data_IF_491444054129
#
_entry.id   IF_491444054129
#
_cell.length_a   1.000
_cell.length_b   1.000
_cell.length_c   1.000
_cell.angle_alpha   90.00
_cell.angle_beta   90.00
_cell.angle_gamma   90.00
#
_symmetry.space_group_name_H-M   'P 1'
#
loop_
_entity.id
_entity.type
_entity.pdbx_description
1 polymer ?
#
# COMPACT_ATOMS: atom_id res chain seq x y z
N UNK A 1 -49.22 82.91 22.40
CA UNK A 1 -48.76 84.28 21.71
C UNK A 1 -48.47 83.44 20.52
N UNK A 2 -49.44 83.50 19.60
CA UNK A 2 -49.21 84.40 18.33
C UNK A 2 -48.35 84.16 17.24
N UNK A 3 -48.20 84.33 16.47
CA UNK A 3 -48.74 84.11 15.05
C UNK A 3 -48.69 83.43 14.05
N UNK A 4 -49.35 83.02 13.29
CA UNK A 4 -49.62 82.54 11.59
C UNK A 4 -49.23 83.71 11.05
N UNK A 5 -48.80 83.77 10.06
CA UNK A 5 -49.31 83.56 8.38
C UNK A 5 -48.28 83.03 7.39
N UNK A 6 -48.89 82.69 6.09
CA UNK A 6 -49.59 82.53 5.46
C UNK A 6 -49.43 82.10 3.59
N UNK A 7 -49.85 80.85 3.29
CA UNK A 7 -50.18 80.98 1.99
C UNK A 7 -49.66 81.92 0.61
N UNK A 8 -49.42 81.00 -0.29
CA UNK A 8 -49.19 81.05 -1.19
C UNK A 8 -48.19 80.15 -2.42
N UNK A 9 -49.40 79.29 -2.62
CA UNK A 9 -50.41 78.66 -4.47
C UNK A 9 -49.08 79.15 -5.79
N UNK A 10 -49.53 78.17 -6.71
CA UNK A 10 -48.85 77.64 -7.74
C UNK A 10 -47.96 76.99 -8.61
N UNK A 11 -48.29 76.52 -9.27
CA UNK A 11 -48.52 75.84 -10.08
C UNK A 11 -48.24 74.20 -10.90
N UNK A 12 -49.25 73.46 -11.30
CA UNK A 12 -49.35 72.65 -12.33
C UNK A 12 -47.96 72.15 -13.44
N UNK A 13 -47.64 71.37 -13.30
CA UNK A 13 -47.20 70.69 -14.68
C UNK A 13 -47.15 69.40 -14.78
N UNK A 14 -47.25 68.82 -15.62
CA UNK A 14 -48.13 67.35 -15.92
C UNK A 14 -46.46 66.79 -16.70
N UNK A 15 -45.96 65.57 -15.79
CA UNK A 15 -46.14 64.68 -17.07
C UNK A 15 -45.57 63.00 -16.87
N UNK A 16 -46.36 62.15 -16.96
CA UNK A 16 -45.68 61.06 -17.73
C UNK A 16 -45.78 59.72 -16.56
N UNK A 17 -46.44 58.76 -16.23
CA UNK A 17 -46.21 57.76 -15.26
C UNK A 17 -45.07 56.58 -16.26
N UNK A 18 -44.21 56.52 -15.67
CA UNK A 18 -43.33 55.61 -16.71
C UNK A 18 -43.39 54.18 -15.28
N UNK A 19 -44.46 53.20 -15.66
CA UNK A 19 -43.88 52.21 -14.85
C UNK A 19 -42.86 51.48 -15.02
N UNK A 20 -41.91 51.27 -14.22
CA UNK A 20 -41.07 50.62 -14.16
C UNK A 20 -41.39 49.35 -13.39
N UNK A 21 -41.42 48.35 -13.99
CA UNK A 21 -41.72 46.60 -13.97
C UNK A 21 -40.40 46.47 -13.31
N UNK A 22 -39.79 46.26 -12.44
CA UNK A 22 -39.29 45.41 -11.83
C UNK A 22 -39.59 44.38 -11.59
N UNK A 23 -38.76 43.00 -12.79
CA UNK A 23 -38.78 42.12 -13.02
C UNK A 23 -37.80 41.38 -12.15
N UNK A 24 -38.31 41.03 -11.01
CA UNK A 24 -37.27 40.28 -10.02
C UNK A 24 -36.79 38.66 -10.69
N UNK A 25 -35.91 38.53 -11.60
CA UNK A 25 -35.02 37.34 -11.93
C UNK A 25 -34.80 36.46 -10.83
N UNK A 26 -35.54 35.94 -9.95
CA UNK A 26 -34.66 35.33 -9.43
C UNK A 26 -33.89 33.90 -9.75
N UNK A 27 -32.54 34.36 -10.16
CA UNK A 27 -31.39 33.72 -10.08
C UNK A 27 -31.54 32.28 -9.18
N UNK A 28 -31.93 31.43 -9.95
CA UNK A 28 -31.87 30.07 -9.09
C UNK A 28 -30.50 29.51 -10.30
N UNK A 29 -29.35 30.10 -8.88
CA UNK A 29 -28.19 29.26 -9.02
C UNK A 29 -27.98 28.19 -8.27
N UNK A 30 -28.99 26.92 -9.08
CA UNK A 30 -28.34 25.76 -8.97
C UNK A 30 -27.03 25.62 -8.15
N UNK A 31 -26.10 25.68 -7.23
CA UNK A 31 -25.10 25.03 -6.46
C UNK A 31 -24.95 23.97 -7.42
N UNK A 32 -24.28 23.39 -8.53
CA UNK A 32 -23.97 22.30 -9.00
C UNK A 32 -22.76 21.95 -8.37
N UNK A 33 -23.04 21.07 -7.80
CA UNK A 33 -21.89 20.25 -6.50
C UNK A 33 -21.29 19.65 -6.95
N UNK A 34 -20.09 19.76 -8.08
CA UNK A 34 -19.15 19.40 -8.72
C UNK A 34 -18.67 17.81 -7.72
N UNK A 35 -19.28 17.18 -7.84
CA UNK A 35 -18.89 15.71 -7.34
C UNK A 35 -17.75 15.59 -7.48
N UNK A 36 -16.35 16.03 -6.98
CA UNK A 36 -15.19 16.08 -7.07
C UNK A 36 -14.93 14.59 -7.26
N UNK A 37 -14.51 14.55 -8.57
CA UNK A 37 -13.99 12.63 -9.12
C UNK A 37 -13.20 12.15 -7.91
N UNK A 38 -13.75 11.27 -7.54
CA UNK A 38 -13.32 10.40 -6.69
C UNK A 38 -11.83 10.46 -6.61
N UNK A 39 -11.20 10.99 -5.55
CA UNK A 39 -9.84 10.57 -5.50
C UNK A 39 -8.97 9.09 -5.51
N UNK A 40 -8.09 8.83 -7.29
CA UNK A 40 -7.85 7.36 -6.89
C UNK A 40 -6.84 7.07 -6.17
N UNK A 41 -5.55 8.15 -6.01
CA UNK A 41 -4.70 7.45 -5.76
C UNK A 41 -3.69 8.57 -4.19
N UNK A 42 -3.61 8.22 -3.27
CA UNK A 42 -2.17 8.99 -2.59
C UNK A 42 -0.74 9.43 -3.60
N UNK A 43 -0.82 10.17 -4.15
CA UNK A 43 0.74 10.89 -4.86
C UNK A 43 1.22 11.84 -4.16
N UNK A 44 2.70 11.41 -3.81
CA UNK A 44 3.46 12.15 -2.72
C UNK A 44 4.42 12.25 -3.53
N UNK A 45 4.87 13.81 -3.62
CA UNK A 45 6.14 13.85 -4.86
C UNK A 45 7.69 13.78 -3.85
N UNK A 46 8.57 13.62 -4.13
CA UNK A 46 9.90 12.96 -3.44
C UNK A 46 10.39 15.08 -3.30
N UNK A 47 11.36 14.34 -2.72
CA UNK A 47 12.32 15.78 -2.54
C UNK A 47 13.64 15.72 -2.99
N UNK A 48 14.65 16.40 -2.14
CA UNK A 48 15.85 16.39 -2.35
C UNK A 48 16.05 14.45 -1.82
N UNK A 49 16.97 14.20 -2.09
CA UNK A 49 17.40 12.48 -1.37
C UNK A 49 17.89 11.98 -2.45
N UNK A 50 19.02 10.78 -2.28
CA UNK A 50 19.42 9.51 -3.36
C UNK A 50 18.07 8.88 -4.60
N UNK A 51 16.81 9.13 -3.76
CA UNK A 51 15.72 8.35 -4.62
C UNK A 51 14.76 9.29 -5.64
N UNK A 52 15.47 10.75 -5.99
CA UNK A 52 15.33 11.84 -6.31
C UNK A 52 15.21 10.98 -8.04
N UNK A 53 14.03 11.32 -8.54
CA UNK A 53 13.84 10.79 -10.15
C UNK A 53 13.02 9.06 -10.35
N UNK A 54 13.16 8.55 -9.26
CA UNK A 54 12.94 7.09 -9.24
C UNK A 54 10.88 6.67 -8.92
N UNK A 55 10.36 6.64 -8.72
CA UNK A 55 9.34 5.99 -8.65
C UNK A 55 9.15 5.50 -8.21
N UNK A 56 8.26 4.91 -6.63
CA UNK A 56 7.99 3.69 -6.04
C UNK A 56 6.03 3.76 -6.43
N UNK A 57 5.53 2.54 -6.58
CA UNK A 57 4.13 2.45 -6.51
C UNK A 57 3.63 1.03 -5.70
N UNK A 58 2.96 1.83 -5.23
CA UNK A 58 2.36 0.55 -3.51
C UNK A 58 0.78 0.09 -4.38
N UNK A 59 0.42 -1.14 -4.40
CA UNK A 59 -0.67 -1.32 -4.61
C UNK A 59 -1.16 -2.44 -3.71
N UNK A 60 -2.32 -2.30 -2.88
CA UNK A 60 -2.65 -2.14 -1.65
C UNK A 60 -4.25 -2.77 -1.71
N UNK A 61 -4.44 -3.72 -0.47
CA UNK A 61 -5.44 -4.48 -0.84
C UNK A 61 -5.91 -5.71 -0.22
N UNK A 62 -4.77 -5.53 1.19
CA UNK A 62 -5.08 -6.81 2.11
C UNK A 62 -5.98 -5.97 3.12
N UNK A 63 -7.33 -7.37 3.98
CA UNK A 63 -8.22 -6.91 4.47
C UNK A 63 -7.88 -7.09 5.54
N UNK A 64 -6.53 -7.69 6.42
CA UNK A 64 -6.55 -7.96 7.90
C UNK A 64 -5.75 -7.39 8.26
N UNK A 65 -4.44 -7.18 7.73
CA UNK A 65 -3.20 -6.35 8.09
C UNK A 65 -2.71 -4.76 7.84
N UNK A 66 -4.12 -4.23 7.26
CA UNK A 66 -4.10 -2.74 7.50
C UNK A 66 -2.81 -2.47 6.01
N UNK A 67 -3.03 -3.20 4.82
CA UNK A 67 -2.13 -2.58 4.24
C UNK A 67 -2.15 -1.00 3.39
N UNK A 68 -3.29 -0.94 3.57
CA UNK A 68 -3.38 0.68 3.61
C UNK A 68 -2.84 1.81 4.38
N UNK A 69 -2.68 1.82 5.49
CA UNK A 69 -2.10 2.13 6.84
C UNK A 69 -0.52 2.20 6.56
N UNK A 70 0.18 0.76 6.59
CA UNK A 70 1.45 0.44 6.34
C UNK A 70 1.84 1.05 4.89
N UNK A 71 1.95 0.57 4.14
CA UNK A 71 1.88 1.48 2.58
C UNK A 71 1.98 2.69 2.61
N UNK A 72 0.87 3.62 3.08
CA UNK A 72 1.15 4.78 3.50
C UNK A 72 2.16 5.68 4.10
N UNK A 73 2.31 4.96 5.09
CA UNK A 73 3.33 5.31 6.15
C UNK A 73 5.09 5.28 5.43
N UNK A 74 4.72 4.06 4.45
CA UNK A 74 6.34 4.08 4.08
C UNK A 74 6.70 4.87 2.64
N UNK A 75 5.28 5.66 1.97
CA UNK A 75 5.13 6.51 0.79
C UNK A 75 5.87 7.39 1.44
N UNK A 76 5.33 8.10 2.55
CA UNK A 76 5.68 9.35 3.07
C UNK A 76 7.08 9.38 3.42
N UNK A 77 7.50 8.37 4.08
CA UNK A 77 9.22 7.92 4.32
C UNK A 77 9.68 8.32 3.50
N UNK A 78 9.50 7.12 2.35
CA UNK A 78 10.63 7.04 1.11
C UNK A 78 10.34 8.73 0.49
N UNK A 79 9.50 9.34 0.47
CA UNK A 79 8.90 10.82 -0.21
C UNK A 79 9.82 11.60 0.48
N UNK A 80 9.69 11.96 2.12
CA UNK A 80 10.11 13.04 2.46
C UNK A 80 11.34 12.75 3.04
N UNK A 81 12.03 11.62 3.36
CA UNK A 81 13.21 11.27 3.60
C UNK A 81 14.07 10.93 2.91
N UNK A 82 13.94 10.40 1.40
CA UNK A 82 15.10 9.43 1.04
C UNK A 82 14.46 10.05 -0.66
N UNK A 83 13.48 11.18 -1.05
CA UNK A 83 13.07 11.70 -2.10
C UNK A 83 12.66 11.07 -2.96
N UNK A 84 12.18 9.85 -2.92
CA UNK A 84 11.05 9.09 -3.84
C UNK A 84 9.77 9.96 -4.54
N UNK A 85 9.79 10.04 -5.80
CA UNK A 85 8.55 10.16 -5.83
C UNK A 85 7.27 8.65 -5.91
N UNK A 86 6.27 8.39 -4.85
CA UNK A 86 5.51 7.37 -4.35
C UNK A 86 4.43 7.74 -4.94
N UNK A 87 3.71 6.79 -5.19
CA UNK A 87 2.01 6.72 -5.71
C UNK A 87 1.38 5.54 -5.20
N UNK A 88 0.34 5.30 -3.85
CA UNK A 88 -0.33 4.60 -3.39
C UNK A 88 -1.65 4.54 -3.83
N UNK A 89 -1.96 2.73 -4.03
CA UNK A 89 -3.25 2.62 -4.88
C UNK A 89 -3.92 1.71 -3.82
N UNK A 90 -5.55 2.20 -3.93
CA UNK A 90 -5.80 1.15 -2.60
C UNK A 90 -7.04 0.49 -3.79
N UNK A 91 -7.26 -0.92 -3.01
CA UNK A 91 -8.65 -1.02 -3.23
C UNK A 91 -10.16 -0.40 -2.34
N UNK A 92 -10.71 0.11 -2.93
CA UNK A 92 -11.69 1.07 -2.97
C UNK A 92 -13.06 0.86 -3.69
N UNK A 93 -14.29 0.69 -3.09
CA UNK A 93 -15.52 1.04 -2.91
C UNK A 93 -15.60 1.75 -4.48
N UNK A 94 -16.37 0.87 -5.19
CA UNK A 94 -16.37 1.24 -6.84
C UNK A 94 -17.28 2.61 -7.63
N UNK A 95 -18.47 2.53 -6.08
CA UNK A 95 -19.58 3.78 -6.15
C UNK A 95 -19.18 5.03 -5.29
N UNK A 96 -18.24 4.83 -4.43
CA UNK A 96 -18.36 5.87 -3.14
C UNK A 96 -16.84 6.16 -3.61
N UNK A 97 -15.71 5.24 -3.87
CA UNK A 97 -14.21 5.61 -3.84
C UNK A 97 -13.78 5.54 -2.49
N UNK A 98 -14.71 4.97 -1.29
CA UNK A 98 -14.14 5.12 0.04
C UNK A 98 -13.49 3.51 -0.07
N UNK A 99 -12.12 3.73 0.91
CA UNK A 99 -11.28 2.76 0.73
C UNK A 99 -11.94 1.45 1.25
N UNK A 100 -12.02 0.43 0.66
CA UNK A 100 -12.50 -0.74 1.12
C UNK A 100 -11.64 -1.85 1.00
N UNK A 101 -10.36 -2.51 1.21
CA UNK A 101 -9.93 -3.49 0.96
C UNK A 101 -10.75 -4.95 0.95
N UNK A 102 -11.93 -5.64 1.25
CA UNK A 102 -12.96 -6.12 1.02
C UNK A 102 -13.07 -6.12 -0.46
N UNK A 103 -13.02 -4.97 -1.58
CA UNK A 103 -13.06 -5.11 -2.55
C UNK A 103 -12.27 -5.89 -3.54
N UNK A 104 -12.36 -6.59 -3.54
CA UNK A 104 -11.28 -7.80 -4.47
C UNK A 104 -11.29 -7.40 -5.97
N UNK A 105 -11.88 -6.71 -6.65
CA UNK A 105 -11.75 -6.69 -8.16
C UNK A 105 -11.51 -4.90 -8.24
N UNK A 106 -11.34 -3.91 -7.66
CA UNK A 106 -11.66 -2.71 -7.99
C UNK A 106 -10.22 -1.86 -6.97
N UNK A 107 -9.31 -1.59 -7.79
CA UNK A 107 -8.08 -0.88 -7.21
C UNK A 107 -7.73 0.37 -9.02
N UNK A 108 -8.29 0.92 -8.59
CA UNK A 108 -8.20 2.21 -9.32
C UNK A 108 -6.71 2.98 -10.09
N UNK A 109 -6.17 3.50 -10.50
CA UNK A 109 -5.22 4.00 -10.58
C UNK A 109 -3.82 2.97 -11.11
N UNK A 110 -4.04 1.77 -11.21
CA UNK A 110 -2.44 0.88 -11.96
C UNK A 110 -2.30 1.24 -13.20
N UNK A 111 -2.68 2.28 -13.67
CA UNK A 111 -1.75 2.43 -14.93
C UNK A 111 -0.20 3.31 -14.55
N UNK A 112 -0.43 3.71 -13.11
CA UNK A 112 0.91 4.67 -13.08
C UNK A 112 1.88 3.33 -12.57
N UNK A 113 1.72 1.79 -12.82
CA UNK A 113 2.90 0.86 -12.78
C UNK A 113 3.46 1.15 -14.25
N UNK A 114 3.21 1.97 -15.54
CA UNK A 114 3.83 2.10 -16.47
C UNK A 114 5.50 3.01 -16.21
N UNK A 115 5.28 4.15 -15.20
CA UNK A 115 6.51 4.50 -14.99
C UNK A 115 6.89 4.48 -13.60
N UNK A 116 6.57 2.98 -13.00
CA UNK A 116 7.29 2.56 -11.93
C UNK A 116 8.55 1.93 -12.01
N UNK A 117 9.80 2.58 -10.95
CA UNK A 117 10.89 1.69 -11.25
C UNK A 117 10.66 0.32 -10.54
N UNK A 118 9.75 0.62 -9.26
CA UNK A 118 9.27 -0.60 -8.39
C UNK A 118 7.93 -0.77 -7.93
N UNK A 119 7.39 -1.51 -8.02
CA UNK A 119 6.01 -2.14 -7.54
C UNK A 119 6.15 -2.62 -6.34
N UNK A 120 5.72 -2.01 -5.33
CA UNK A 120 5.61 -2.80 -4.04
C UNK A 120 4.33 -3.69 -3.95
N UNK A 121 3.78 -4.85 -3.73
CA UNK A 121 2.63 -5.57 -3.46
C UNK A 121 2.41 -6.02 -2.20
N UNK A 122 1.10 -5.12 -1.61
CA UNK A 122 0.39 -5.93 -0.16
C UNK A 122 -0.89 -6.06 -0.52
N UNK A 123 -1.24 -6.95 -1.13
CA UNK A 123 -2.64 -7.34 -2.00
C UNK A 123 -2.94 -8.92 -1.19
N UNK A 124 -4.58 -9.24 -1.00
CA UNK A 124 -4.84 -10.52 -0.94
C UNK A 124 -5.74 -10.68 -1.79
N UNK A 125 -5.76 -12.01 -2.46
CA UNK A 125 -7.33 -12.30 -3.53
C UNK A 125 -7.72 -11.95 -4.52
N UNK A 126 -6.95 -10.88 -5.02
CA UNK A 126 -7.62 -10.22 -6.12
C UNK A 126 -7.99 -10.76 -7.21
N UNK A 127 -8.74 -10.42 -7.74
CA UNK A 127 -9.36 -10.85 -9.08
C UNK A 127 -9.54 -9.43 -10.03
N UNK A 128 -8.83 -8.92 -10.54
CA UNK A 128 -8.96 -7.65 -10.78
C UNK A 128 -9.27 -7.81 -12.59
N UNK A 129 -10.34 -7.05 -13.25
CA UNK A 129 -10.42 -6.93 -14.82
C UNK A 129 -9.16 -6.60 -15.19
N UNK A 130 -9.28 -7.50 -16.52
CA UNK A 130 -8.30 -7.99 -17.52
C UNK A 130 -7.78 -6.80 -17.32
N UNK A 131 -8.12 -5.42 -18.45
CA UNK A 131 -7.48 -4.17 -18.03
C UNK A 131 -6.74 -3.35 -17.15
N UNK A 132 -7.06 -3.79 -16.04
CA UNK A 132 -6.39 -3.85 -14.82
C UNK A 132 -5.47 -4.41 -14.24
N UNK A 133 -5.50 -5.59 -14.54
CA UNK A 133 -4.38 -6.98 -13.97
C UNK A 133 -3.15 -6.89 -15.15
N UNK A 134 -3.84 -6.10 -16.80
CA UNK A 134 -2.57 -6.13 -17.44
C UNK A 134 -1.48 -4.92 -16.91
N UNK A 135 -2.21 -4.23 -16.13
CA UNK A 135 -0.35 -3.12 -16.12
C UNK A 135 0.21 -3.69 -15.06
N UNK A 136 0.21 -4.74 -14.24
CA UNK A 136 0.46 -5.19 -13.39
C UNK A 136 1.70 -6.28 -14.00
N UNK A 137 0.80 -7.28 -15.10
CA UNK A 137 1.51 -7.87 -16.17
C UNK A 137 2.43 -7.36 -16.78
N UNK A 138 2.07 -6.19 -17.05
CA UNK A 138 3.26 -5.08 -18.32
C UNK A 138 4.41 -5.20 -17.45
N UNK A 139 4.17 -4.87 -15.92
CA UNK A 139 5.11 -4.43 -15.05
C UNK A 139 6.48 -5.51 -14.98
N UNK A 140 5.50 -6.90 -14.50
CA UNK A 140 6.52 -7.89 -14.16
C UNK A 140 7.06 -8.37 -15.43
N UNK A 141 6.56 -8.38 -16.94
CA UNK A 141 7.11 -8.86 -18.43
C UNK A 141 7.99 -8.16 -18.77
N UNK A 142 7.93 -6.59 -18.08
CA UNK A 142 9.30 -5.64 -18.81
C UNK A 142 10.21 -6.49 -17.55
N UNK A 143 10.54 -7.22 -16.53
CA UNK A 143 10.99 -7.81 -16.14
C UNK A 143 11.27 -6.54 -14.63
N UNK A 144 10.55 -5.45 -14.19
CA UNK A 144 10.49 -4.51 -13.53
C UNK A 144 10.60 -5.17 -11.91
N UNK A 145 11.25 -4.68 -10.92
CA UNK A 145 11.12 -4.52 -9.99
C UNK A 145 10.09 -5.01 -8.56
N UNK A 146 9.60 -5.93 -8.12
CA UNK A 146 8.65 -6.25 -7.46
C UNK A 146 9.25 -6.93 -5.91
N UNK A 147 8.53 -5.58 -4.90
CA UNK A 147 8.31 -5.96 -3.38
C UNK A 147 7.07 -6.22 -2.62
N UNK A 148 7.45 -7.93 -2.77
CA UNK A 148 6.24 -8.50 -2.01
C UNK A 148 6.09 -8.72 -0.82
N UNK A 149 5.11 -8.14 -0.15
CA UNK A 149 4.88 -7.73 1.47
C UNK A 149 3.83 -8.88 1.90
N UNK A 150 4.29 -9.97 2.96
CA UNK A 150 3.02 -11.15 3.79
C UNK A 150 2.33 -11.61 2.47
N UNK A 151 1.11 -11.06 2.33
CA UNK A 151 0.18 -11.96 1.58
C UNK A 151 0.31 -11.90 -0.02
N UNK A 152 0.93 -11.14 -0.50
CA UNK A 152 1.57 -11.07 -2.17
C UNK A 152 1.98 -12.23 -2.35
N UNK A 153 2.47 -13.69 -1.46
CA UNK A 153 2.36 -14.64 -1.87
C UNK A 153 1.15 -15.41 -2.53
N UNK A 154 0.15 -14.68 -2.20
CA UNK A 154 -1.56 -15.53 -2.43
C UNK A 154 -1.97 -14.06 -3.09
N UNK A 155 -1.76 -13.03 -3.52
CA UNK A 155 -2.46 -11.70 -4.17
C UNK A 155 -3.53 -12.12 -4.86
N UNK A 156 -3.39 -12.60 -6.00
CA UNK A 156 -4.30 -13.12 -6.79
C UNK A 156 -5.16 -14.82 -6.64
N UNK A 157 -6.36 -14.29 -6.94
CA UNK A 157 -7.56 -15.99 -6.69
C UNK A 157 -8.28 -15.40 -7.98
N UNK A 158 -8.29 -16.47 -8.88
CA UNK A 158 -9.50 -16.63 -9.78
C UNK A 158 -10.45 -17.53 -9.45
N UNK A 159 -11.63 -17.56 -10.12
CA UNK A 159 -12.74 -18.49 -9.80
C UNK A 159 -12.03 -19.88 -11.10
N UNK A 160 -12.55 -21.01 -10.75
CA UNK A 160 -12.28 -21.96 -11.62
C UNK A 160 -12.41 -22.12 -12.92
N UNK A 161 -13.67 -21.32 -13.33
CA UNK A 161 -14.50 -21.02 -14.60
C UNK A 161 -13.49 -19.85 -14.98
N UNK A 162 -12.86 -19.21 -14.90
CA UNK A 162 -12.36 -17.81 -15.27
C UNK A 162 -12.25 -18.28 -16.60
N UNK A 163 -12.23 -17.23 -17.61
CA UNK A 163 -11.81 -16.64 -18.73
C UNK A 163 -10.47 -15.80 -18.92
N UNK A 164 -10.30 -14.93 -17.80
CA UNK A 164 -9.33 -14.34 -18.02
C UNK A 164 -7.90 -14.29 -18.01
N UNK A 165 -7.31 -13.94 -19.19
CA UNK A 165 -5.87 -14.40 -19.51
C UNK A 165 -4.83 -14.84 -18.43
N UNK A 166 -5.47 -13.87 -17.13
CA UNK A 166 -4.84 -13.67 -16.62
C UNK A 166 -4.76 -15.04 -14.79
N UNK A 167 -5.76 -16.18 -15.39
CA UNK A 167 -5.99 -16.68 -14.35
C UNK A 167 -4.98 -17.52 -13.68
N UNK A 168 -3.70 -17.67 -14.22
CA UNK A 168 -2.99 -18.72 -13.74
C UNK A 168 -1.77 -18.16 -13.19
N UNK A 169 -2.13 -16.72 -12.75
CA UNK A 169 -1.84 -16.29 -11.93
C UNK A 169 -1.82 -16.01 -10.26
N UNK A 170 -3.07 -16.53 -10.27
CA UNK A 170 -3.88 -17.26 -9.52
C UNK A 170 -2.93 -18.42 -8.24
N UNK A 171 -2.62 -17.99 -7.13
CA UNK A 171 -2.00 -18.42 -5.85
C UNK A 171 -1.75 -20.34 -5.81
N UNK A 172 -2.92 -20.57 -6.59
CA UNK A 172 -2.89 -22.31 -6.38
C UNK A 172 -3.13 -22.70 -7.98
N UNK A 173 -2.51 -22.51 -8.90
CA UNK A 173 -2.27 -22.52 -10.38
C UNK A 173 -1.58 -23.61 -10.56
N UNK A 174 -1.70 -24.59 -11.10
CA UNK A 174 -0.74 -25.75 -11.57
C UNK A 174 -0.48 -25.50 -12.94
N UNK A 175 -0.67 -24.72 -14.12
CA UNK A 175 -0.55 -24.56 -15.41
C UNK A 175 1.17 -23.40 -15.03
N UNK A 176 1.18 -22.90 -14.48
CA UNK A 176 1.83 -21.56 -13.69
C UNK A 176 2.03 -22.36 -12.47
N UNK A 177 2.81 -22.85 -12.16
CA UNK A 177 2.79 -23.32 -10.70
C UNK A 177 3.09 -22.54 -9.54
N UNK A 178 1.65 -22.36 -9.13
CA UNK A 178 1.88 -21.70 -7.65
C UNK A 178 1.60 -20.07 -7.74
N UNK A 179 1.21 -19.98 -8.99
CA UNK A 179 1.22 -18.78 -9.65
C UNK A 179 1.91 -17.33 -9.64
N UNK A 180 1.65 -16.11 -9.49
CA UNK A 180 2.79 -15.20 -9.19
C UNK A 180 3.68 -15.21 -8.22
N UNK A 181 2.98 -15.97 -6.92
CA UNK A 181 3.74 -16.05 -5.93
C UNK A 181 4.72 -17.07 -6.30
N UNK A 182 4.48 -18.15 -6.43
CA UNK A 182 5.48 -19.05 -6.42
C UNK A 182 6.54 -18.20 -7.59
N UNK A 183 5.89 -18.38 -8.78
CA UNK A 183 7.34 -17.68 -9.79
C UNK A 183 7.87 -16.70 -9.92
N UNK A 184 7.13 -15.42 -8.86
CA UNK A 184 7.49 -13.87 -8.98
C UNK A 184 7.94 -13.72 -7.26
N UNK A 185 7.94 -14.30 -6.43
CA UNK A 185 8.18 -13.98 -4.97
C UNK A 185 9.23 -14.97 -4.48
N UNK A 186 8.76 -16.22 -5.01
CA UNK A 186 9.62 -17.46 -4.50
C UNK A 186 8.70 -18.56 -4.04
N UNK A 187 7.84 -18.26 -3.29
CA UNK A 187 6.47 -19.04 -2.65
C UNK A 187 5.44 -18.61 -2.92
N UNK A 188 4.24 -19.52 -2.69
CA UNK A 188 3.20 -19.28 -2.96
C UNK A 188 2.41 -19.91 -1.66
N UNK A 189 1.63 -19.23 -0.68
CA UNK A 189 1.05 -19.72 0.31
C UNK A 189 -0.04 -20.99 0.32
N UNK A 190 0.59 -21.28 1.90
CA UNK A 190 0.03 -22.34 1.87
C UNK A 190 -0.74 -22.93 3.48
N UNK A 191 0.13 -22.29 4.49
CA UNK A 191 -0.47 -22.21 5.74
C UNK A 191 0.69 -21.29 6.16
N UNK A 192 -0.20 -20.92 7.46
CA UNK A 192 0.78 -20.13 8.64
C UNK A 192 1.81 -21.07 9.27
N UNK A 193 2.86 -20.95 9.46
CA UNK A 193 3.69 -21.80 10.74
C UNK A 193 3.61 -21.62 11.81
N UNK A 194 3.39 -20.47 12.25
CA UNK A 194 2.92 -19.81 13.72
C UNK A 194 1.70 -19.80 13.92
N UNK A 195 0.99 -20.07 14.80
CA UNK A 195 -0.23 -20.31 15.21
C UNK A 195 -0.86 -18.89 15.17
N UNK A 196 -1.77 -18.27 14.24
CA UNK A 196 -2.25 -16.91 13.79
C UNK A 196 -2.96 -16.37 15.09
N UNK A 197 -2.46 -15.16 15.21
CA UNK A 197 -2.93 -14.05 16.27
C UNK A 197 -2.48 -15.13 17.53
N UNK A 198 -1.73 -15.57 17.90
CA UNK A 198 -1.28 -16.11 19.34
C UNK A 198 0.20 -16.51 19.47
N UNK A 199 0.95 -16.26 18.20
CA UNK A 199 2.25 -17.07 17.97
C UNK A 199 3.32 -15.68 17.26
N UNK A 200 4.20 -15.19 17.62
CA UNK A 200 4.90 -13.87 17.05
C UNK A 200 6.01 -14.64 16.47
N UNK A 201 6.79 -13.86 15.85
CA UNK A 201 8.31 -14.16 15.22
C UNK A 201 9.19 -13.64 15.25
N UNK A 202 9.99 -14.07 15.90
CA UNK A 202 11.51 -13.69 16.41
C UNK A 202 12.27 -14.06 14.75
N UNK A 203 12.86 -13.04 13.53
CA UNK A 203 13.23 -13.59 12.81
C UNK A 203 15.01 -12.78 12.94
N UNK A 204 15.71 -14.19 12.67
CA UNK A 204 17.18 -13.93 12.99
C UNK A 204 17.85 -13.89 11.35
N UNK A 205 18.40 -13.00 11.54
CA UNK A 205 19.76 -12.72 10.02
C UNK A 205 20.34 -14.07 10.06
N UNK A 206 20.46 -14.46 8.48
CA UNK A 206 21.21 -15.41 7.54
C UNK A 206 23.08 -15.43 7.97
N UNK A 207 24.04 -16.37 8.35
CA UNK A 207 25.32 -15.76 8.36
C UNK A 207 25.75 -15.38 7.31
N UNK A 208 24.90 -16.57 6.22
CA UNK A 208 25.65 -16.25 4.56
C UNK A 208 25.60 -15.27 3.89
N UNK A 209 24.43 -13.85 4.30
CA UNK A 209 24.33 -13.35 3.53
C UNK A 209 24.84 -11.91 5.02
N UNK A 210 25.53 -12.05 5.45
CA UNK A 210 25.68 -11.18 6.39
C UNK A 210 26.41 -9.83 5.79
N UNK A 211 27.29 -9.66 5.04
CA UNK A 211 27.84 -8.69 4.10
C UNK A 211 26.87 -8.01 3.27
N UNK A 212 25.50 -8.55 3.32
CA UNK A 212 24.30 -8.09 1.97
C UNK A 212 24.05 -6.78 2.29
N UNK A 213 24.42 -5.66 0.97
CA UNK A 213 24.35 -3.85 1.65
C UNK A 213 22.90 -3.94 2.32
N UNK A 214 21.55 -4.56 2.03
CA UNK A 214 20.76 -4.02 2.43
C UNK A 214 20.71 -4.65 3.95
N UNK A 215 21.40 -5.57 4.64
CA UNK A 215 21.12 -5.49 6.02
C UNK A 215 22.01 -4.33 6.56
N UNK A 216 22.62 -3.20 5.94
CA UNK A 216 23.46 -2.27 7.13
C UNK A 216 22.15 -1.62 7.74
N UNK A 217 22.64 -1.80 9.16
CA UNK A 217 22.12 -0.70 10.22
C UNK A 217 21.06 -1.40 10.47
N UNK A 218 20.82 -2.64 9.99
CA UNK A 218 19.65 -3.31 10.60
C UNK A 218 20.09 -4.94 11.80
N UNK A 219 19.29 -4.66 12.64
CA UNK A 219 19.90 -5.40 13.99
C UNK A 219 19.91 -7.21 13.61
N UNK A 220 20.55 -7.79 14.47
CA UNK A 220 20.98 -9.45 14.28
C UNK A 220 19.79 -10.38 14.59
N UNK A 221 18.52 -9.74 14.84
CA UNK A 221 16.94 -10.30 15.01
C UNK A 221 15.83 -8.75 15.18
N UNK A 222 14.89 -9.29 14.20
CA UNK A 222 14.00 -8.55 14.61
C UNK A 222 12.70 -9.11 14.69
N UNK A 223 11.90 -8.46 15.77
CA UNK A 223 10.72 -9.05 16.33
C UNK A 223 9.61 -8.57 15.31
N UNK A 224 8.82 -9.24 15.34
CA UNK A 224 6.96 -9.34 14.13
C UNK A 224 6.03 -9.59 15.37
N UNK A 225 5.14 -9.25 15.46
CA UNK A 225 3.46 -9.24 16.27
C UNK A 225 2.77 -10.48 15.60
N UNK A 226 3.18 -10.68 14.41
CA UNK A 226 2.64 -11.58 13.48
C UNK A 226 3.59 -12.95 13.28
N UNK A 227 2.83 -14.05 12.96
CA UNK A 227 3.78 -15.10 12.98
C UNK A 227 3.91 -15.50 11.09
N UNK A 228 4.89 -16.52 11.21
CA UNK A 228 5.51 -16.51 10.14
C UNK A 228 5.00 -17.49 8.87
N UNK A 229 4.93 -17.54 8.04
CA UNK A 229 4.27 -18.40 7.12
C UNK A 229 5.31 -19.45 6.96
N UNK A 230 4.60 -20.67 6.40
CA UNK A 230 5.10 -21.57 5.85
C UNK A 230 5.72 -21.53 4.33
N UNK A 231 6.87 -21.39 4.11
CA UNK A 231 8.04 -20.60 3.20
C UNK A 231 8.64 -22.22 3.01
N UNK A 232 8.20 -22.67 1.39
CA UNK A 232 8.83 -24.32 1.34
C UNK A 232 9.65 -24.34 0.14
N UNK A 233 9.48 -23.57 -0.83
CA UNK A 233 9.65 -23.28 -2.57
C UNK A 233 10.88 -22.67 -2.66
N UNK A 234 11.27 -21.98 -1.95
CA UNK A 234 12.86 -21.39 -2.11
C UNK A 234 13.76 -22.27 -2.54
N UNK A 235 14.72 -22.20 -3.18
CA UNK A 235 15.53 -22.82 -3.68
C UNK A 235 17.67 -21.73 -3.52
N UNK A 236 18.34 -22.64 -3.94
CA UNK A 236 19.94 -22.23 -3.09
C UNK A 236 19.52 -21.11 -3.82
N UNK A 237 18.88 -20.48 -4.97
CA UNK A 237 18.97 -19.34 -5.68
C UNK A 237 18.83 -18.29 -5.29
N UNK A 238 17.90 -18.27 -4.37
CA UNK A 238 16.96 -17.29 -3.55
C UNK A 238 18.06 -16.62 -2.23
N UNK A 239 18.08 -15.96 -2.20
CA UNK A 239 18.97 -15.48 -1.17
C UNK A 239 18.45 -14.59 0.31
N UNK A 240 18.28 -15.96 0.98
CA UNK A 240 17.64 -15.63 2.63
C UNK A 240 18.10 -15.12 3.36
N UNK A 241 17.82 -13.40 3.58
CA UNK A 241 18.38 -12.81 4.60
C UNK A 241 18.04 -12.83 6.11
N UNK A 242 16.90 -13.41 6.37
CA UNK A 242 16.25 -13.47 7.34
C UNK A 242 15.44 -14.80 7.59
N UNK A 243 15.23 -15.25 8.81
CA UNK A 243 14.57 -16.82 9.30
C UNK A 243 14.32 -16.23 10.42
N UNK A 244 12.78 -16.31 10.32
CA UNK A 244 11.66 -16.69 11.54
C UNK A 244 11.63 -17.89 12.50
N UNK A 245 11.98 -17.39 13.62
CA UNK A 245 11.24 -18.60 14.59
C UNK A 245 10.04 -18.02 15.28
N UNK A 246 9.27 -19.23 15.86
CA UNK A 246 8.16 -18.82 16.11
C UNK A 246 7.92 -18.99 17.65
N UNK A 247 7.86 -18.06 18.12
CA UNK A 247 7.73 -17.36 19.81
C UNK A 247 5.97 -17.99 20.29
N UNK A 248 5.92 -18.79 21.69
CA UNK A 248 5.28 -18.72 22.23
C UNK A 248 3.62 -18.10 22.50
N UNK A 249 4.29 -17.01 22.38
CA UNK A 249 3.28 -15.70 22.87
C UNK A 249 3.50 -14.82 21.53
N UNK A 250 2.90 -13.41 21.76
CA UNK A 250 3.18 -12.02 21.51
C UNK A 250 3.63 -10.98 21.80
N UNK A 251 4.88 -11.54 22.95
CA UNK A 251 5.83 -10.46 23.36
C UNK A 251 7.11 -10.94 23.01
N UNK A 252 7.92 -9.26 22.81
CA UNK A 252 9.29 -9.81 22.31
C UNK A 252 10.37 -11.03 22.99
N UNK A 253 9.92 -10.94 24.51
CA UNK A 253 10.94 -11.90 25.42
C UNK A 253 10.15 -13.24 25.67
N UNK A 254 9.18 -13.48 24.95
CA UNK A 254 8.45 -14.63 25.10
C UNK A 254 9.77 -15.92 24.84
N UNK A 255 9.78 -16.84 25.16
CA UNK A 255 10.59 -17.99 24.82
C UNK A 255 10.11 -18.50 23.19
N UNK A 256 11.07 -19.34 22.70
CA UNK A 256 10.51 -20.38 21.72
C UNK A 256 9.65 -21.22 21.88
N UNK A 257 9.04 -21.92 20.97
CA UNK A 257 8.01 -22.53 21.21
C UNK A 257 8.39 -23.95 21.10
N UNK A 258 7.68 -24.56 22.51
CA UNK A 258 8.40 -26.17 22.82
C UNK A 258 7.56 -27.37 22.33
N UNK A 259 7.74 -27.22 20.91
CA UNK A 259 7.42 -28.43 20.07
C UNK A 259 7.82 -28.53 18.74
N UNK A 260 7.88 -29.36 18.17
CA UNK A 260 8.55 -29.88 16.41
C UNK A 260 8.88 -28.33 15.90
N UNK A 261 8.47 -27.30 15.87
CA UNK A 261 8.65 -25.96 15.41
C UNK A 261 10.04 -25.38 16.19
N UNK A 262 10.30 -25.92 17.36
CA UNK A 262 11.28 -25.21 18.42
C UNK A 262 12.58 -24.57 17.62
N UNK A 263 12.86 -25.76 16.37
CA UNK A 263 14.77 -25.56 16.18
C UNK A 263 14.24 -25.38 14.61
N UNK A 264 13.33 -25.01 13.99
CA UNK A 264 13.42 -24.74 12.39
C UNK A 264 13.23 -23.58 12.59
N UNK A 265 13.76 -22.93 11.89
CA UNK A 265 13.30 -21.30 11.04
C UNK A 265 12.96 -21.25 9.61
N UNK A 266 11.57 -20.71 9.40
CA UNK A 266 11.31 -20.52 8.12
C UNK A 266 11.69 -19.34 7.57
N UNK A 267 12.11 -19.42 6.32
CA UNK A 267 12.54 -18.13 5.35
C UNK A 267 11.55 -16.95 5.88
N UNK A 268 12.23 -15.60 6.41
CA UNK A 268 11.50 -14.58 6.45
C UNK A 268 11.60 -13.31 6.15
N UNK A 269 12.41 -13.38 5.32
CA UNK A 269 12.47 -11.87 4.31
C UNK A 269 14.02 -12.84 3.11
N UNK A 270 13.70 -12.47 1.66
CA UNK A 270 14.57 -12.67 1.06
C UNK A 270 14.56 -11.81 -0.65
N UNK A 271 15.63 -12.72 -1.33
CA UNK A 271 15.53 -11.69 -2.59
C UNK A 271 15.54 -13.17 -3.65
N UNK A 272 14.71 -12.56 -4.48
CA UNK A 272 15.03 -13.51 -5.70
C UNK A 272 15.30 -13.03 -7.09
N UNK A 273 15.70 -13.59 -8.20
CA UNK A 273 15.74 -13.07 -9.43
C UNK A 273 14.54 -14.04 -9.87
N UNK A 274 13.53 -13.25 -10.69
CA UNK A 274 12.34 -14.43 -11.46
C UNK A 274 12.87 -14.06 -12.90
N UNK A 275 12.11 -14.86 -13.64
CA UNK A 275 11.32 -15.11 -14.98
C UNK A 275 10.34 -14.39 -15.07
N UNK A 276 9.88 -13.66 -15.61
CA UNK A 276 8.22 -13.56 -16.22
C UNK A 276 7.97 -14.02 -16.91
N UNK A 277 6.72 -14.66 -17.39
CA UNK A 277 5.93 -14.91 -18.61
C UNK A 277 6.64 -14.85 -19.89
N UNK A 278 7.08 -13.50 -20.07
CA UNK A 278 7.76 -12.68 -20.86
C UNK A 278 8.85 -13.68 -21.48
N UNK A 279 9.97 -14.15 -20.77
CA UNK A 279 11.33 -14.77 -20.52
C UNK A 279 12.02 -13.75 -19.99
N UNK A 280 11.73 -12.46 -19.38
CA UNK A 280 12.71 -11.53 -19.14
C UNK A 280 13.03 -11.78 -17.28
N UNK A 281 14.14 -11.51 -17.41
CA UNK A 281 13.98 -11.53 -15.85
C UNK A 281 14.72 -9.99 -14.86
N UNK A 282 13.71 -10.43 -14.07
CA UNK A 282 13.78 -9.29 -13.19
C UNK A 282 14.48 -10.06 -11.73
N UNK A 283 14.16 -8.64 -10.58
CA UNK A 283 14.46 -8.73 -9.03
C UNK A 283 13.04 -8.93 -8.59
N UNK A 284 13.18 -9.74 -7.51
CA UNK A 284 12.39 -9.46 -6.24
C UNK A 284 13.06 -9.36 -4.71
N UNK A 285 12.10 -8.83 -3.93
CA UNK A 285 12.26 -8.38 -2.42
C UNK A 285 10.79 -9.09 -1.95
N UNK A 286 10.93 -9.87 -0.43
CA UNK A 286 9.58 -10.50 -0.63
C UNK A 286 9.94 -10.60 1.05
N UNK A 287 8.46 -10.42 1.97
CA UNK A 287 8.77 -10.85 3.42
C UNK A 287 7.79 -11.45 4.05
N UNK A 288 7.69 -12.44 4.85
CA UNK A 288 6.49 -12.50 5.64
C UNK A 288 5.93 -11.90 6.48
N UNK A 289 6.60 -10.70 6.67
CA UNK A 289 6.27 -9.41 7.92
C UNK A 289 5.80 -8.74 6.25
N UNK A 290 4.83 -7.74 7.64
CA UNK A 290 4.12 -6.24 6.97
C UNK A 290 2.69 -6.33 8.05
N UNK A 291 2.24 -6.50 8.82
CA UNK A 291 1.08 -6.09 9.45
C UNK A 291 1.37 -4.64 9.72
N UNK A 292 0.38 -4.24 10.15
CA UNK A 292 0.14 -2.51 10.66
C UNK A 292 1.35 -2.64 11.66
N UNK A 293 1.04 -3.06 12.63
CA UNK A 293 1.96 -3.56 14.24
C UNK A 293 3.15 -3.49 13.69
N UNK A 294 3.96 -4.53 12.24
CA UNK A 294 5.17 -5.10 12.73
C UNK A 294 6.03 -4.00 12.42
N UNK A 295 5.44 -2.95 11.32
CA UNK A 295 6.56 -1.67 11.13
C UNK A 295 6.44 -0.55 12.38
N UNK A 296 5.97 -0.90 13.89
CA UNK A 296 6.68 -0.75 14.89
C UNK A 296 7.84 -0.76 15.21
N UNK A 297 8.63 -1.99 14.59
CA UNK A 297 9.79 -2.47 14.77
C UNK A 297 11.00 -1.43 13.48
N UNK A 298 11.93 -0.62 14.33
CA UNK A 298 12.74 -0.32 13.29
C UNK A 298 13.28 -0.49 12.50
N UNK A 299 13.92 -1.62 12.62
CA UNK A 299 14.79 -2.88 11.91
C UNK A 299 13.97 -3.48 11.25
N UNK A 300 12.74 -3.89 10.66
CA UNK A 300 11.77 -4.35 9.85
C UNK A 300 11.87 -2.86 8.93
N UNK A 301 11.08 -1.70 9.16
CA UNK A 301 11.47 -0.73 8.39
C UNK A 301 12.74 -0.55 7.63
N UNK A 302 13.59 -0.25 8.44
CA UNK A 302 15.04 -0.48 7.96
C UNK A 302 15.29 -1.29 6.80
N UNK A 303 15.29 -2.60 6.93
CA UNK A 303 15.14 -3.51 5.79
C UNK A 303 14.48 -3.15 5.00
N UNK A 304 13.19 -2.96 4.99
CA UNK A 304 11.86 -2.53 4.13
C UNK A 304 12.90 -1.25 3.04
N UNK A 305 12.98 -0.27 3.67
CA UNK A 305 13.63 0.53 2.77
C UNK A 305 15.23 0.78 2.12
N UNK A 306 15.82 -0.38 2.67
CA UNK A 306 17.09 -0.70 2.40
C UNK A 306 17.04 -1.24 0.82
N UNK A 307 15.86 -2.23 1.10
CA UNK A 307 15.40 -3.42 -0.12
C UNK A 307 14.40 -2.41 -1.16
N UNK A 308 14.01 -0.90 -0.99
CA UNK A 308 13.14 -0.31 -1.99
C UNK A 308 14.62 0.05 -2.69
N UNK A 309 16.05 0.85 -2.38
CA UNK A 309 16.84 1.15 -2.58
C UNK A 309 17.33 -0.03 -3.64
N UNK A 310 17.69 -1.19 -3.11
CA UNK A 310 18.37 -2.13 -3.88
C UNK A 310 18.09 -2.24 -4.92
N UNK A 311 16.25 -2.81 -4.85
CA UNK A 311 15.50 -2.83 -6.23
C UNK A 311 15.14 -1.48 -7.02
N UNK A 312 16.15 -0.51 -6.38
CA UNK A 312 15.61 0.97 -7.43
C UNK A 312 17.20 1.10 -8.34
N UNK A 313 17.43 0.21 -7.97
CA UNK A 313 19.67 0.49 -8.81
C UNK A 313 20.06 1.51 -7.45
N UNK A 314 19.79 1.66 -6.40
CA UNK A 314 20.18 2.35 -5.11
C UNK A 314 21.05 2.12 -4.32
N UNK A 315 21.89 0.87 -5.07
CA UNK A 315 22.68 0.04 -3.14
C UNK A 315 23.88 1.08 -2.37
N UNK A 316 24.49 1.56 -3.75
CA UNK A 316 25.71 2.54 -2.76
C UNK A 316 24.22 3.93 -2.24
N UNK A 317 23.85 4.03 -2.37
CA UNK A 317 23.10 5.11 -1.55
C UNK A 317 22.74 4.77 0.00
N UNK A 318 22.91 3.43 0.53
CA UNK A 318 22.07 2.45 1.64
C UNK A 318 23.73 2.88 2.63
N UNK A 319 23.40 3.62 3.79
CA UNK A 319 23.87 4.54 4.30
C UNK A 319 24.17 3.28 5.75
N UNK A 320 25.53 3.92 6.49
CA UNK A 320 25.61 2.49 7.86
C UNK A 320 24.31 2.66 8.44
N UNK A 321 23.45 3.81 8.77
CA UNK A 321 22.11 3.50 9.38
C UNK A 321 21.24 4.52 8.71
N UNK A 322 20.73 3.64 7.64
CA UNK A 322 19.22 4.69 6.88
C UNK A 322 17.93 5.32 7.44
N UNK A 323 17.64 5.99 7.46
CA UNK A 323 17.00 6.66 8.33
C UNK A 323 15.33 6.55 7.58
N UNK A 324 14.51 6.06 8.64
CA UNK A 324 13.53 5.01 9.02
C UNK A 324 12.20 6.16 9.82
N UNK A 325 12.92 6.92 10.45
CA UNK A 325 12.06 7.46 11.47
C UNK A 325 10.76 7.80 10.79
N UNK A 326 9.52 8.05 11.50
CA UNK A 326 8.27 8.26 10.71
C UNK A 326 8.35 9.73 10.43
N UNK A 327 7.48 9.76 9.62
CA UNK A 327 7.18 10.95 8.93
C UNK A 327 6.12 11.64 9.31
N UNK A 328 5.45 12.61 10.13
CA UNK A 328 3.39 12.53 10.36
C UNK A 328 3.55 11.27 11.68
N UNK A 329 2.40 11.13 11.89
CA UNK A 329 2.05 10.17 12.93
C UNK A 329 2.02 8.49 13.06
N UNK A 330 2.28 8.06 13.02
CA UNK A 330 1.81 6.30 12.63
C UNK A 330 1.31 5.97 14.35
N UNK A 331 0.14 5.64 13.77
CA UNK A 331 -0.73 4.76 15.15
C UNK A 331 -1.26 3.93 14.39
N UNK A 332 -0.71 2.73 14.34
CA UNK A 332 -1.62 1.62 13.77
C UNK A 332 -2.49 0.81 14.12
N UNK A 333 -3.98 0.76 13.45
CA UNK A 333 -5.10 0.11 14.17
C UNK A 333 -4.83 -1.37 14.36
N UNK A 334 -4.93 -2.08 15.37
CA UNK A 334 -5.01 -3.63 15.28
C UNK A 334 -5.53 -4.33 13.99
N UNK A 335 -4.82 -5.68 13.87
CA UNK A 335 -4.89 -6.40 12.70
C UNK A 335 -6.62 -7.04 13.28
N UNK A 336 -7.21 -7.32 11.73
CA UNK A 336 -8.55 -8.02 12.07
C UNK A 336 -9.07 -7.36 10.52
N UNK A 337 -10.46 -8.27 10.19
CA UNK A 337 -11.24 -8.47 9.02
C UNK A 337 -12.39 -6.91 9.69
N UNK A 338 -12.19 -6.28 8.94
CA UNK A 338 -13.51 -5.32 8.59
C UNK A 338 -14.90 -6.08 8.12
N UNK A 339 -16.13 -5.52 8.45
CA UNK A 339 -17.43 -5.72 7.00
C UNK A 339 -17.10 -4.63 5.95
N UNK A 340 -17.81 -4.60 5.25
CA UNK A 340 -18.03 -3.71 4.02
C UNK A 340 -18.37 -2.14 4.08
N UNK A 341 -19.40 -3.01 5.78
CA UNK A 341 -20.49 -1.51 6.37
C UNK A 341 -19.37 -1.22 7.48
N UNK A 342 -18.99 -1.70 7.78
CA UNK A 342 -17.78 -0.84 8.95
C UNK A 342 -16.36 -0.13 7.77
N UNK A 343 -15.96 -0.89 6.97
CA UNK A 343 -15.50 0.16 6.19
C UNK A 343 -15.78 1.62 5.81
N UNK A 344 -17.20 1.55 5.37
CA UNK A 344 -18.12 2.71 4.90
C UNK A 344 -17.90 3.52 5.60
N UNK A 345 -18.19 3.65 7.02
CA UNK A 345 -18.35 3.91 7.97
C UNK A 345 -17.22 5.20 8.50
N UNK A 346 -15.74 4.34 8.18
CA UNK A 346 -14.34 4.83 8.37
C UNK A 346 -14.41 6.34 7.03
N UNK A 347 -14.68 6.07 5.63
CA UNK A 347 -15.11 7.25 4.87
C UNK A 347 -13.77 7.60 4.64
N UNK A 348 -12.51 6.53 5.06
CA UNK A 348 -11.31 6.83 4.49
C UNK A 348 -11.32 6.77 2.91
N UNK A 349 -10.51 7.55 2.65
CA UNK A 349 -9.88 8.40 0.84
C UNK A 349 -8.25 8.50 0.97
N UNK A 350 -8.11 8.26 -0.45
CA UNK A 350 -6.42 8.78 0.00
C UNK A 350 -5.76 9.41 0.61
N UNK A 351 -6.47 10.92 0.45
CA UNK A 351 -5.84 12.54 1.56
C UNK A 351 -5.65 12.05 2.85
N UNK A 352 -6.85 11.43 3.14
CA UNK A 352 -6.54 10.69 4.72
C UNK A 352 -4.98 10.48 5.13
N UNK A 353 -4.29 9.51 4.02
CA UNK A 353 -3.07 9.16 4.27
C UNK A 353 -2.22 9.97 4.08
N UNK A 354 -2.03 11.63 3.31
CA UNK A 354 -1.38 12.30 2.85
C UNK A 354 -0.70 13.12 4.14
N UNK A 355 -0.76 13.02 5.07
CA UNK A 355 0.12 13.57 6.37
C UNK A 355 0.22 12.87 7.33
N UNK A 356 -0.37 11.98 7.53
CA UNK A 356 -0.07 10.94 8.79
C UNK A 356 -1.19 10.98 9.74
N UNK A 357 -1.33 9.50 10.45
CA UNK A 357 -2.39 9.59 11.13
C UNK A 357 -1.65 10.89 12.53
N UNK A 358 -3.18 11.74 12.54
CA UNK A 358 -3.41 12.87 13.78
C UNK A 358 -3.38 11.76 15.20
#
# INVERSE_FOLDING_TARGET
>A
MLFLPTVKSFSAWRTSAVTFCVALCASLFGSVSNASAAEKSLVLKGGEGPGRGKHIVFVTGEEFYRSEEGMSMFARLLARRHGFDCTVLFATDPESGVINPNQGKHIPGLEALKSADVMVLFARFRELPDGDMKHIADHVNAGKPVLGVRNATHAFKYPPDSTSPYRNWDYRSRDWQGGFGQQILGDTWVAHYGRFQKEATLAHRESAHRSHPVLRGVAETIFCHTDVNSVLRLTEADEVLFRGQVLSGLNPTDAPVNDARKDVRMPFAWFRTYTAPSGVQGRSFTTTAGASLDWLNEDLRRLFVNAVFSLSGLEGAIGDKTDVTFVGGYQPKPTGMLSDAAWAKLMLTPSHFAEGAR
#
